data_IF_634657146701
#
_entry.id   IF_634657146701
#
_cell.length_a   1.000
_cell.length_b   1.000
_cell.length_c   1.000
_cell.angle_alpha   90.00
_cell.angle_beta   90.00
_cell.angle_gamma   90.00
#
_symmetry.space_group_name_H-M   'P 1'
#
loop_
_entity.id
_entity.type
_entity.pdbx_description
1 polymer ?
#
# COMPACT_ATOMS: atom_id res chain seq x y z
N UNK A 1 -12.68 -32.71 24.56
CA UNK A 1 -11.86 -31.16 24.19
C UNK A 1 -12.15 -30.15 23.77
N UNK A 2 -11.88 -28.43 24.42
CA UNK A 2 -12.35 -27.18 24.21
C UNK A 2 -11.78 -27.37 22.86
N UNK A 3 -12.85 -26.43 22.14
CA UNK A 3 -13.30 -25.78 20.96
C UNK A 3 -12.88 -24.35 20.75
N UNK A 4 -11.93 -23.70 20.74
CA UNK A 4 -12.40 -22.31 20.45
C UNK A 4 -12.68 -22.31 19.42
N UNK A 5 -13.56 -21.38 19.23
CA UNK A 5 -14.37 -20.92 18.05
C UNK A 5 -13.53 -19.04 17.72
N UNK A 6 -13.08 -19.41 16.49
CA UNK A 6 -11.93 -18.19 16.46
C UNK A 6 -12.89 -17.37 14.35
N UNK A 7 -12.89 -16.29 14.88
CA UNK A 7 -13.81 -15.64 13.48
C UNK A 7 -12.56 -15.39 12.35
N UNK A 8 -12.40 -15.82 11.36
CA UNK A 8 -11.48 -15.68 10.30
C UNK A 8 -12.36 -15.15 9.31
N UNK A 9 -11.91 -14.07 9.09
CA UNK A 9 -12.65 -13.34 7.35
C UNK A 9 -12.10 -13.57 6.08
N UNK A 10 -12.83 -13.96 5.38
CA UNK A 10 -12.86 -15.06 4.31
C UNK A 10 -11.71 -14.46 2.89
N UNK A 11 -11.36 -13.09 3.39
CA UNK A 11 -10.89 -12.29 2.58
C UNK A 11 -9.11 -12.33 3.45
N UNK A 12 -8.83 -12.84 4.31
CA UNK A 12 -7.84 -13.52 5.17
C UNK A 12 -7.03 -14.13 4.62
N UNK A 13 -5.34 -14.02 4.54
CA UNK A 13 -4.20 -14.37 3.65
C UNK A 13 -4.57 -16.16 4.30
N UNK A 14 -4.30 -16.89 3.47
CA UNK A 14 -4.18 -18.64 4.74
C UNK A 14 -3.11 -18.81 5.38
N UNK A 15 -2.01 -17.57 5.58
CA UNK A 15 -0.84 -17.73 6.71
C UNK A 15 -1.24 -16.59 8.38
N UNK A 16 -2.67 -15.97 8.01
CA UNK A 16 -3.15 -14.89 8.65
C UNK A 16 -3.36 -16.06 10.47
N UNK A 17 -2.86 -15.42 11.52
CA UNK A 17 -3.24 -15.86 12.51
C UNK A 17 -3.68 -14.65 13.16
N UNK A 18 -4.73 -15.26 14.58
CA UNK A 18 -5.73 -14.47 15.49
C UNK A 18 -4.87 -13.93 16.01
N UNK A 19 -3.66 -14.55 16.71
CA UNK A 19 -2.79 -13.53 17.07
C UNK A 19 -1.86 -12.37 16.47
N UNK A 20 -1.69 -12.47 15.08
CA UNK A 20 -0.82 -11.79 14.73
C UNK A 20 -2.25 -10.35 14.57
N UNK A 21 -3.40 -10.64 14.35
CA UNK A 21 -4.43 -9.97 14.05
C UNK A 21 -4.47 -8.84 15.29
N UNK A 22 -4.36 -9.34 16.40
CA UNK A 22 -4.17 -8.96 17.35
C UNK A 22 -2.77 -7.76 17.90
N UNK A 23 -1.96 -7.99 17.42
CA UNK A 23 -0.85 -7.32 17.26
C UNK A 23 -1.06 -6.60 16.40
N UNK A 24 -1.42 -6.51 15.32
CA UNK A 24 -2.13 -5.46 14.32
C UNK A 24 -2.71 -4.55 14.88
N UNK A 25 -3.66 -4.89 15.30
CA UNK A 25 -4.79 -4.06 15.94
C UNK A 25 -4.39 -3.42 17.19
N UNK A 26 -3.09 -4.01 18.22
CA UNK A 26 -2.33 -3.00 19.30
C UNK A 26 -1.37 -2.09 18.82
N UNK A 27 -1.17 -2.63 17.36
CA UNK A 27 -0.06 -1.39 16.92
C UNK A 27 -1.05 -0.32 16.04
N UNK A 28 -2.11 -0.39 15.54
CA UNK A 28 -3.06 0.35 15.05
C UNK A 28 -3.46 1.18 15.98
N UNK A 29 -4.24 0.66 17.31
CA UNK A 29 -4.57 1.53 18.65
C UNK A 29 -3.16 2.33 19.25
N UNK A 30 -1.94 2.48 19.06
CA UNK A 30 -0.65 2.89 19.66
C UNK A 30 -0.85 3.80 18.59
N UNK A 31 -0.87 3.98 17.50
CA UNK A 31 -0.86 4.92 16.38
C UNK A 31 -1.96 6.07 16.80
N UNK A 32 -2.92 5.39 16.72
CA UNK A 32 -4.23 6.71 16.72
C UNK A 32 -3.72 7.15 17.93
N UNK A 33 -3.28 6.65 19.22
CA UNK A 33 -3.17 7.53 20.35
C UNK A 33 -1.32 7.92 20.53
N UNK A 34 -1.33 8.28 19.29
CA UNK A 34 -0.12 8.49 19.17
C UNK A 34 1.20 8.51 19.93
N UNK A 35 1.31 7.20 20.50
CA UNK A 35 2.36 6.58 21.52
C UNK A 35 3.05 5.99 20.87
N UNK A 36 4.13 6.63 20.58
CA UNK A 36 5.03 6.19 19.31
C UNK A 36 6.41 5.07 19.96
N UNK A 37 6.60 5.00 21.27
CA UNK A 37 7.09 4.04 21.93
C UNK A 37 6.66 2.76 21.95
N UNK A 38 5.19 2.93 22.16
CA UNK A 38 4.21 1.58 22.13
C UNK A 38 4.27 1.36 20.48
N UNK A 39 3.42 2.10 19.49
CA UNK A 39 3.93 1.68 18.34
C UNK A 39 5.15 1.13 17.78
N UNK A 40 6.46 1.39 18.13
CA UNK A 40 7.25 0.99 17.87
C UNK A 40 7.81 -0.70 18.56
N UNK A 41 7.33 -0.49 19.59
CA UNK A 41 7.29 -1.61 20.00
C UNK A 41 6.46 -3.05 19.56
N UNK A 42 4.77 -2.69 19.15
CA UNK A 42 4.09 -3.40 18.34
C UNK A 42 4.62 -3.70 16.98
N UNK A 43 5.22 -2.62 16.31
CA UNK A 43 5.48 -2.64 14.99
C UNK A 43 6.79 -3.65 14.85
N UNK A 44 7.81 -3.84 15.55
CA UNK A 44 8.84 -5.01 15.74
C UNK A 44 8.25 -6.27 15.84
N UNK A 45 6.86 -6.40 17.01
CA UNK A 45 6.37 -7.53 17.78
C UNK A 45 5.92 -8.28 16.26
N UNK A 46 5.34 -7.65 15.25
CA UNK A 46 4.33 -8.07 14.25
C UNK A 46 5.71 -8.01 13.33
N UNK A 47 6.11 -7.57 12.91
CA UNK A 47 7.31 -8.11 11.78
C UNK A 47 7.92 -9.09 12.35
N UNK A 48 8.38 -9.54 13.66
CA UNK A 48 8.95 -11.25 13.72
C UNK A 48 8.08 -11.99 14.01
N UNK A 49 6.72 -11.60 13.85
CA UNK A 49 5.47 -12.76 13.95
C UNK A 49 5.41 -12.99 12.76
N UNK A 50 5.09 -12.00 12.08
CA UNK A 50 4.68 -12.31 10.37
C UNK A 50 6.05 -13.08 10.16
N UNK A 51 7.54 -13.15 9.90
CA UNK A 51 8.78 -13.93 9.52
C UNK A 51 8.38 -15.15 10.25
N UNK A 52 7.93 -15.67 11.56
CA UNK A 52 7.81 -16.94 11.91
C UNK A 52 6.54 -17.92 11.25
N UNK A 53 5.56 -16.74 11.20
CA UNK A 53 4.90 -17.59 10.57
C UNK A 53 4.28 -17.90 9.18
N UNK A 54 5.00 -16.58 8.24
CA UNK A 54 5.40 -16.92 6.73
C UNK A 54 6.63 -18.32 6.45
N UNK A 55 7.62 -17.95 7.14
CA UNK A 55 8.41 -19.47 7.45
C UNK A 55 7.64 -20.61 7.85
N UNK A 56 7.00 -20.96 8.53
CA UNK A 56 6.21 -22.20 9.12
C UNK A 56 5.11 -22.35 7.64
N UNK A 57 4.63 -21.47 7.31
CA UNK A 57 3.60 -21.69 5.78
C UNK A 57 4.63 -22.22 4.64
N UNK A 58 5.60 -21.50 4.57
CA UNK A 58 6.51 -21.69 3.35
C UNK A 58 6.81 -23.11 3.48
N UNK A 59 6.96 -23.78 4.39
CA UNK A 59 7.79 -25.12 4.68
C UNK A 59 7.11 -26.05 4.60
N UNK A 60 5.97 -25.94 5.20
CA UNK A 60 4.58 -26.91 5.45
C UNK A 60 3.93 -26.94 3.94
N UNK A 61 3.47 -25.69 3.55
CA UNK A 61 2.59 -25.75 2.17
C UNK A 61 3.16 -25.47 0.89
N UNK A 62 4.10 -24.79 0.95
CA UNK A 62 5.10 -24.43 0.05
C UNK A 62 6.12 -24.58 -1.06
N UNK A 63 7.10 -25.34 0.06
CA UNK A 63 8.45 -25.81 -0.46
C UNK A 63 8.47 -27.21 -1.39
N UNK A 64 7.27 -28.13 -0.89
CA UNK A 64 7.12 -28.96 -2.10
C UNK A 64 6.54 -28.98 -3.33
N UNK A 65 6.04 -27.46 -3.84
CA UNK A 65 5.31 -27.10 -5.17
C UNK A 65 6.73 -26.77 -5.84
N UNK A 66 8.28 -26.45 -5.09
CA UNK A 66 9.25 -26.14 -5.87
C UNK A 66 9.83 -27.22 -7.06
N UNK A 67 9.53 -28.41 -6.45
CA UNK A 67 9.79 -29.60 -7.29
C UNK A 67 8.69 -30.35 -8.25
N UNK A 68 7.30 -30.08 -7.48
CA UNK A 68 5.63 -30.26 -8.14
C UNK A 68 6.06 -29.31 -9.23
N UNK A 69 5.43 -28.01 -8.85
CA UNK A 69 4.73 -27.57 -10.04
C UNK A 69 5.55 -25.86 -9.37
N UNK A 70 6.87 -25.73 -10.50
CA UNK A 70 7.45 -24.22 -10.04
C UNK A 70 6.47 -23.03 -10.37
N UNK A 71 5.56 -23.01 -11.81
CA UNK A 71 4.90 -22.20 -11.69
C UNK A 71 4.22 -21.71 -10.15
N UNK A 72 3.20 -22.12 -9.86
CA UNK A 72 2.31 -22.27 -8.92
C UNK A 72 3.07 -21.82 -7.73
N UNK A 73 4.36 -22.56 -7.61
CA UNK A 73 5.47 -21.95 -6.39
C UNK A 73 5.45 -20.37 -6.47
N UNK A 74 6.35 -20.22 -7.50
CA UNK A 74 6.68 -18.47 -7.79
C UNK A 74 5.21 -17.98 -7.65
N UNK A 75 4.01 -18.42 -8.28
CA UNK A 75 3.11 -17.80 -8.06
C UNK A 75 2.56 -17.09 -6.83
N UNK A 76 2.82 -18.22 -5.54
CA UNK A 76 2.21 -17.77 -4.10
C UNK A 76 3.24 -17.18 -3.94
N UNK A 77 4.91 -17.46 -4.06
CA UNK A 77 5.77 -16.50 -3.12
C UNK A 77 5.69 -14.97 -3.88
N UNK A 78 5.35 -14.90 -4.80
CA UNK A 78 4.64 -13.75 -5.48
C UNK A 78 3.60 -12.83 -4.39
N UNK A 79 2.95 -13.64 -4.02
CA UNK A 79 1.65 -13.02 -3.25
C UNK A 79 2.01 -13.17 -1.99
N UNK A 80 3.24 -13.64 -1.53
CA UNK A 80 3.46 -13.60 0.17
C UNK A 80 4.39 -12.30 0.16
N UNK A 81 5.68 -11.76 -0.79
CA UNK A 81 6.10 -11.26 -0.86
C UNK A 81 5.35 -9.77 -0.97
N UNK A 82 4.33 -9.66 -1.59
CA UNK A 82 3.50 -8.63 -1.82
C UNK A 82 3.80 -7.70 -3.48
N UNK A 83 4.72 -9.15 -3.90
CA UNK A 83 5.00 -8.36 -5.62
C UNK A 83 4.09 -9.23 -6.90
N UNK A 84 2.87 -9.37 -5.70
CA UNK A 84 1.58 -10.17 -6.76
C UNK A 84 0.65 -8.60 -7.38
N UNK A 85 0.45 -8.52 -8.65
CA UNK A 85 -0.31 -7.20 -8.97
C UNK A 85 -1.67 -7.23 -8.32
N UNK A 86 -2.03 -6.12 -7.78
CA UNK A 86 -2.96 -5.84 -7.06
C UNK A 86 -4.43 -6.25 -8.04
N UNK A 87 -5.10 -7.07 -7.09
CA UNK A 87 -6.06 -7.33 -7.88
C UNK A 87 -6.89 -6.37 -8.05
N UNK A 88 -7.11 -5.68 -9.08
CA UNK A 88 -7.92 -4.47 -9.91
C UNK A 88 -9.44 -5.68 -9.86
N UNK A 89 -9.88 -6.63 -9.75
CA UNK A 89 -10.84 -7.27 -9.61
C UNK A 89 -11.96 -6.01 -9.37
N UNK A 90 -11.25 -5.53 -7.51
CA UNK A 90 -12.69 -4.99 -6.49
C UNK A 90 -12.50 -3.32 -7.40
N UNK A 91 -11.41 -2.77 -7.72
CA UNK A 91 -11.25 -2.02 -8.66
C UNK A 91 -12.42 -1.81 -9.52
N UNK A 92 -12.28 -2.39 -10.68
CA UNK A 92 -12.85 -2.90 -11.80
C UNK A 92 -14.12 -3.21 -11.61
N UNK A 93 -14.79 -3.92 -10.52
CA UNK A 93 -15.44 -4.28 -10.03
C UNK A 93 -16.80 -3.48 -9.64
N UNK A 94 -16.44 -2.53 -8.71
CA UNK A 94 -16.84 -1.04 -8.22
C UNK A 94 -16.51 -0.05 -10.08
N UNK A 95 -15.96 -0.19 -10.68
CA UNK A 95 -16.13 0.78 -12.14
C UNK A 95 -17.19 -0.56 -13.27
N UNK A 96 -17.67 -1.77 -12.70
CA UNK A 96 -18.10 -2.46 -13.54
C UNK A 96 -19.69 -2.10 -13.04
N UNK A 97 -19.82 -2.12 -11.63
CA UNK A 97 -21.30 -1.63 -10.73
C UNK A 97 -22.23 -0.64 -11.27
N UNK A 98 -21.73 0.52 -12.28
CA UNK A 98 -21.88 1.65 -12.90
C UNK A 98 -22.20 1.33 -13.79
N UNK A 99 -22.62 0.02 -14.50
CA UNK A 99 -23.63 -0.24 -15.78
C UNK A 99 -22.84 -0.55 -16.94
N UNK A 100 -22.97 -0.99 -17.83
CA UNK A 100 -22.02 -1.53 -19.27
C UNK A 100 -22.41 -0.72 -20.27
N UNK A 101 -21.54 -0.39 -21.40
CA UNK A 101 -21.34 -0.11 -22.76
C UNK A 101 -20.38 0.09 -22.92
N UNK A 102 -19.78 0.18 -24.11
CA UNK A 102 -18.48 0.46 -24.81
C UNK A 102 -18.23 2.44 -24.91
N UNK A 103 -19.35 3.00 -24.61
CA UNK A 103 -19.52 4.15 -24.58
C UNK A 103 -18.89 4.70 -23.28
N UNK A 104 -18.69 4.06 -22.29
CA UNK A 104 -18.75 4.23 -20.88
C UNK A 104 -16.90 4.97 -20.32
N UNK A 105 -16.03 4.74 -21.22
CA UNK A 105 -14.78 5.04 -21.52
C UNK A 105 -14.98 6.88 -21.22
N UNK A 106 -15.61 7.32 -22.71
CA UNK A 106 -14.86 8.13 -22.67
C UNK A 106 -16.07 9.45 -22.12
N UNK A 107 -17.65 8.86 -21.57
CA UNK A 107 -18.28 9.21 -20.35
C UNK A 107 -17.61 9.46 -19.65
N UNK A 108 -16.92 8.58 -18.67
CA UNK A 108 -16.04 8.54 -17.64
C UNK A 108 -14.96 9.36 -17.00
N UNK A 109 -14.71 9.44 -18.51
CA UNK A 109 -13.62 10.90 -18.73
C UNK A 109 -14.11 11.99 -18.63
N UNK A 110 -15.20 12.22 -19.79
CA UNK A 110 -16.06 13.68 -19.02
C UNK A 110 -16.49 13.78 -17.73
N UNK A 111 -17.05 12.62 -17.08
CA UNK A 111 -17.76 12.96 -15.66
C UNK A 111 -16.83 13.72 -14.86
N UNK A 112 -15.15 12.66 -14.99
CA UNK A 112 -13.80 13.19 -14.20
C UNK A 112 -13.47 14.78 -14.60
N UNK A 113 -13.80 14.67 -16.11
CA UNK A 113 -13.39 16.32 -16.25
C UNK A 113 -14.40 17.12 -15.51
N UNK A 114 -15.62 16.83 -15.90
CA UNK A 114 -16.53 17.97 -15.19
C UNK A 114 -16.11 18.50 -13.74
N UNK A 115 -16.10 16.73 -12.74
CA UNK A 115 -15.77 17.14 -11.40
C UNK A 115 -14.82 18.01 -10.82
N UNK A 116 -13.56 17.48 -11.80
CA UNK A 116 -12.76 18.57 -11.78
C UNK A 116 -12.90 20.26 -12.03
N UNK A 117 -13.56 20.37 -13.17
CA UNK A 117 -13.96 21.55 -13.45
C UNK A 117 -14.52 22.48 -12.46
N UNK A 118 -15.62 21.38 -11.53
CA UNK A 118 -16.47 21.65 -10.46
C UNK A 118 -15.71 22.10 -9.39
N UNK A 119 -14.85 21.34 -8.92
CA UNK A 119 -13.57 21.93 -8.21
C UNK A 119 -13.04 23.08 -8.22
N UNK A 120 -12.37 23.45 -9.59
CA UNK A 120 -11.74 24.51 -9.79
C UNK A 120 -12.54 25.90 -10.26
N UNK A 121 -13.86 25.85 -10.19
CA UNK A 121 -14.83 27.50 -10.31
C UNK A 121 -14.74 27.80 -9.04
N UNK A 122 -14.24 27.17 -7.50
CA UNK A 122 -14.40 28.13 -6.67
C UNK A 122 -13.38 28.43 -6.77
N UNK A 123 -12.05 28.40 -7.50
CA UNK A 123 -10.81 29.08 -7.43
C UNK A 123 -10.73 30.49 -8.28
N UNK A 124 -9.96 31.25 -7.94
CA UNK A 124 -9.74 32.52 -8.53
C UNK A 124 -9.07 31.98 -9.81
N UNK A 125 -10.06 32.60 -10.99
CA UNK A 125 -9.38 32.40 -12.74
C UNK A 125 -7.89 33.68 -12.40
N UNK A 126 -6.68 33.04 -12.93
CA UNK A 126 -5.67 33.72 -13.25
C UNK A 126 -5.68 34.84 -14.20
N UNK A 127 -5.53 35.77 -13.68
CA UNK A 127 -5.45 36.62 -15.07
C UNK A 127 -4.15 36.39 -15.81
N UNK A 128 -4.42 36.58 -17.57
CA UNK A 128 -3.32 36.71 -18.61
C UNK A 128 -2.38 37.69 -18.21
N UNK A 129 -2.04 38.94 -17.52
CA UNK A 129 -1.03 39.52 -16.89
C UNK A 129 -0.75 38.97 -15.67
N UNK A 130 -0.49 38.16 -15.12
CA UNK A 130 0.11 37.71 -13.88
C UNK A 130 1.57 37.12 -14.27
N UNK A 131 2.65 37.92 -14.65
CA UNK A 131 3.86 37.94 -14.86
C UNK A 131 3.94 37.45 -12.96
N UNK A 132 4.12 36.43 -12.75
CA UNK A 132 4.63 35.77 -11.85
C UNK A 132 6.02 36.16 -11.64
N UNK A 133 6.40 37.55 -11.07
CA UNK A 133 7.21 37.76 -10.64
C UNK A 133 8.48 36.64 -9.68
N UNK A 134 8.53 35.87 -10.19
CA UNK A 134 9.49 34.78 -9.74
C UNK A 134 11.04 35.43 -9.13
N UNK A 135 10.29 36.60 -7.90
CA UNK A 135 11.51 37.34 -7.21
C UNK A 135 11.77 36.24 -5.79
N UNK A 136 12.92 35.78 -6.01
CA UNK A 136 13.00 34.46 -4.80
C UNK A 136 12.91 32.84 -5.23
N UNK A 137 12.79 32.51 -6.34
CA UNK A 137 13.41 31.08 -6.37
C UNK A 137 15.09 31.12 -6.33
N UNK A 138 15.53 31.12 -5.24
CA UNK A 138 17.20 31.00 -5.27
C UNK A 138 16.95 28.98 -5.93
N UNK A 139 16.85 29.10 -7.29
CA UNK A 139 17.82 27.45 -7.36
C UNK A 139 19.14 27.28 -6.94
N UNK A 140 18.57 26.15 -5.55
CA UNK A 140 19.74 25.76 -4.81
C UNK A 140 20.52 25.13 -5.81
N UNK A 141 22.00 26.23 -5.90
CA UNK A 141 23.34 25.72 -6.33
C UNK A 141 23.85 24.99 -5.23
N UNK A 142 23.69 23.35 -5.73
CA UNK A 142 24.56 22.26 -4.94
C UNK A 142 25.58 22.11 -5.36
N UNK A 143 26.95 22.52 -5.17
CA UNK A 143 27.66 22.05 -5.74
C UNK A 143 28.64 20.24 -5.16
N UNK A 144 29.39 19.76 -6.46
CA UNK A 144 29.27 18.23 -6.54
C UNK A 144 30.15 18.01 -4.95
N UNK A 145 31.25 18.76 -4.68
CA UNK A 145 31.95 18.63 -3.36
C UNK A 145 31.18 18.68 -2.25
N UNK A 146 29.75 19.77 -2.02
CA UNK A 146 28.75 19.71 -1.47
C UNK A 146 27.78 18.00 -1.14
N UNK A 147 27.41 17.62 -2.13
CA UNK A 147 26.84 16.28 -2.07
C UNK A 147 28.00 15.05 -1.88
N UNK A 148 28.95 15.26 -1.85
CA UNK A 148 30.16 13.96 -2.16
C UNK A 148 30.12 14.30 -0.17
N UNK A 149 30.17 15.10 0.70
CA UNK A 149 30.63 15.64 1.86
C UNK A 149 29.15 15.18 2.78
N UNK A 150 27.87 15.27 2.29
CA UNK A 150 27.03 14.34 2.64
C UNK A 150 26.75 12.97 2.43
N UNK A 151 27.02 12.70 1.72
CA UNK A 151 26.86 11.06 1.50
C UNK A 151 28.05 10.17 1.86
N UNK A 152 29.15 10.78 2.57
CA UNK A 152 30.02 10.55 3.33
C UNK A 152 29.62 10.38 4.90
N UNK A 153 28.95 11.17 5.26
CA UNK A 153 28.07 11.30 7.04
C UNK A 153 26.90 10.08 6.83
N UNK A 154 26.28 10.09 5.86
CA UNK A 154 25.69 8.56 6.23
C UNK A 154 25.92 7.32 6.54
N UNK A 155 26.41 6.98 7.49
CA UNK A 155 26.85 5.54 7.76
C UNK A 155 26.54 5.20 9.13
#
# INVERSE_FOLDING_TARGET
MPSKLVKLHQNDTHWMTPYLKDLIHHRQKALKENNILLFKFYRNKVNRERKIILSKFYKSKIEHLKHVDPKKWWSICKKICGMAKPNTGIVNKLLEMESPSTNSKIQLANDINSAFLELLQSYPKLSPSSKIEVTNHRIPKVSIASVERKLRTIK
#
